data_IF_445722690838
#
_entry.id   IF_445722690838
#
_cell.length_a   1.000
_cell.length_b   1.000
_cell.length_c   1.000
_cell.angle_alpha   90.00
_cell.angle_beta   90.00
_cell.angle_gamma   90.00
#
_symmetry.space_group_name_H-M   'P 1'
#
loop_
_entity.id
_entity.type
_entity.pdbx_description
1 polymer ?
#
# COMPACT_ATOMS: atom_id res chain seq x y z
N UNK A 1 2.67 -10.86 6.70
CA UNK A 1 3.53 -9.46 6.35
C UNK A 1 2.80 -8.57 6.58
N UNK A 2 1.96 -8.30 4.64
CA UNK A 2 1.57 -7.45 4.39
C UNK A 2 -0.29 -7.39 4.77
N UNK A 3 -0.74 -8.49 5.31
CA UNK A 3 -2.13 -8.20 6.12
C UNK A 3 -1.98 -7.25 7.23
N UNK A 4 -1.12 -5.90 8.38
CA UNK A 4 -0.74 -5.24 8.71
C UNK A 4 -1.14 -4.08 7.69
N UNK A 5 -0.87 -3.97 6.47
CA UNK A 5 -1.09 -3.26 6.02
C UNK A 5 -2.29 -3.42 4.77
N UNK A 6 -2.43 -4.62 4.14
CA UNK A 6 -3.83 -4.25 3.40
C UNK A 6 -5.53 -4.21 4.42
N UNK A 7 -5.79 -4.68 5.01
CA UNK A 7 -6.29 -4.34 5.96
C UNK A 7 -6.54 -3.44 6.70
N UNK A 8 -6.18 -2.32 6.00
CA UNK A 8 -6.39 -1.47 6.19
C UNK A 8 -5.93 -0.31 5.19
N UNK A 9 -6.00 -0.83 4.26
CA UNK A 9 -5.43 0.35 2.59
C UNK A 9 -5.96 1.34 2.57
N UNK A 10 -5.47 2.88 1.76
CA UNK A 10 -6.21 3.75 2.14
C UNK A 10 -6.51 4.30 3.33
N UNK A 11 -6.36 3.61 4.34
CA UNK A 11 -7.11 4.47 6.14
C UNK A 11 -5.82 5.82 6.08
N UNK A 12 -4.59 5.08 6.44
CA UNK A 12 -3.42 6.40 6.65
C UNK A 12 -3.16 7.55 5.96
N UNK A 13 -3.61 7.02 4.46
CA UNK A 13 -3.65 8.76 3.32
C UNK A 13 -5.02 9.13 3.38
N UNK A 14 -6.22 8.85 3.67
CA UNK A 14 -7.64 9.45 3.75
C UNK A 14 -7.05 10.70 4.93
N UNK A 15 -5.85 10.86 5.72
CA UNK A 15 -5.86 12.09 6.67
C UNK A 15 -5.23 13.02 5.61
N UNK A 16 -4.53 13.00 4.58
CA UNK A 16 -4.16 14.06 3.84
C UNK A 16 -5.10 14.46 3.09
N UNK A 17 -6.58 14.08 3.15
CA UNK A 17 -7.37 14.45 1.60
C UNK A 17 -8.21 16.41 3.11
N UNK A 18 -8.40 16.28 4.10
CA UNK A 18 -8.55 17.84 4.36
C UNK A 18 -7.08 18.55 4.60
N UNK A 19 -5.82 18.32 4.11
CA UNK A 19 -5.15 18.76 3.81
C UNK A 19 -4.34 19.07 2.67
N UNK A 20 -5.31 18.74 1.72
CA UNK A 20 -5.02 19.31 -0.06
C UNK A 20 -6.00 20.16 -0.29
N UNK A 21 -5.50 20.77 -1.20
CA UNK A 21 -6.56 21.76 -1.81
C UNK A 21 -6.60 21.29 -3.67
N UNK A 22 -7.15 22.52 -3.94
CA UNK A 22 -7.39 22.38 -5.32
C UNK A 22 -7.48 20.78 -6.19
N UNK A 23 -6.50 20.71 -7.60
CA UNK A 23 -6.45 19.53 -8.29
C UNK A 23 -6.05 18.19 -7.46
N UNK A 24 -4.92 18.85 -6.55
CA UNK A 24 -4.89 17.16 -5.81
C UNK A 24 -5.23 16.99 -4.93
N UNK A 25 -6.28 18.01 -4.24
CA UNK A 25 -7.18 17.11 -3.40
C UNK A 25 -8.38 16.57 -4.49
N UNK A 26 -9.04 16.69 -5.53
CA UNK A 26 -10.04 16.90 -6.20
C UNK A 26 -9.29 14.71 -6.68
N UNK A 27 -8.36 14.58 -7.22
CA UNK A 27 -7.63 13.64 -8.01
C UNK A 27 -7.21 12.76 -6.94
N UNK A 28 -7.11 13.08 -5.42
CA UNK A 28 -6.47 12.43 -4.85
C UNK A 28 -7.64 11.66 -3.91
N UNK A 29 -8.84 12.31 -4.03
CA UNK A 29 -10.06 11.75 -3.77
C UNK A 29 -10.57 10.74 -4.22
N UNK A 30 -10.46 10.88 -5.89
CA UNK A 30 -10.69 10.31 -6.81
C UNK A 30 -10.19 8.69 -6.40
N UNK A 31 -8.69 8.59 -6.34
CA UNK A 31 -8.38 7.36 -6.17
C UNK A 31 -8.60 6.75 -5.00
N UNK A 32 -8.65 7.26 -3.69
CA UNK A 32 -9.02 6.80 -2.21
C UNK A 32 -10.87 6.38 -2.55
N UNK A 33 -11.54 6.89 -3.51
CA UNK A 33 -12.63 6.37 -3.70
C UNK A 33 -12.80 5.13 -4.71
N UNK A 34 -12.15 4.83 -5.34
CA UNK A 34 -11.46 3.80 -5.97
C UNK A 34 -10.92 2.43 -4.85
N UNK A 35 -10.16 3.08 -4.13
CA UNK A 35 -9.52 2.01 -2.80
C UNK A 35 -10.73 1.91 -1.75
N UNK A 36 -11.63 2.57 -1.47
CA UNK A 36 -12.64 2.64 -0.73
C UNK A 36 -13.79 1.81 -1.76
N UNK A 37 -13.82 0.94 -2.65
CA UNK A 37 -14.53 0.01 -3.41
C UNK A 37 -15.72 0.97 -4.79
N UNK A 38 -15.48 2.22 -4.54
CA UNK A 38 -16.58 3.11 -5.68
C UNK A 38 -17.65 3.21 -4.97
N UNK A 39 -18.03 3.09 -3.34
CA UNK A 39 -19.06 2.64 -2.90
C UNK A 39 -19.53 1.67 -2.48
N UNK A 40 -18.79 0.72 -2.90
CA UNK A 40 -19.48 -0.80 -2.89
C UNK A 40 -18.44 -1.51 -1.50
N UNK A 41 -19.30 -1.73 -0.48
CA UNK A 41 -18.50 -2.36 1.02
C UNK A 41 -17.52 -3.50 0.49
N UNK A 42 -18.09 -4.42 -0.59
CA UNK A 42 -17.98 -5.69 -0.88
C UNK A 42 -16.31 -5.84 -1.64
N UNK A 43 -15.99 -4.10 -2.12
CA UNK A 43 -15.12 -4.17 -3.22
C UNK A 43 -14.05 -3.37 -2.63
N UNK A 44 -14.51 -2.58 -1.56
CA UNK A 44 -13.42 -2.13 -0.42
C UNK A 44 -11.92 -2.88 -0.66
N UNK A 45 -11.15 -2.79 -1.12
CA UNK A 45 -9.34 -3.45 -1.38
C UNK A 45 -9.03 -4.15 0.47
N UNK A 46 -9.65 -3.76 1.57
CA UNK A 46 -9.20 -3.85 2.40
C UNK A 46 -10.24 -5.67 2.58
N UNK A 47 -11.23 -5.29 2.16
CA UNK A 47 -12.82 -6.66 2.02
C UNK A 47 -11.68 -7.60 1.18
N UNK A 48 -11.22 -7.15 -0.02
CA UNK A 48 -10.66 -8.20 -1.00
C UNK A 48 -9.87 -8.50 -0.77
N UNK A 49 -8.75 -7.96 0.41
CA UNK A 49 -7.18 -8.75 0.56
C UNK A 49 -8.24 -9.67 2.10
N UNK A 50 -9.22 -9.28 2.80
CA UNK A 50 -9.93 -10.49 3.63
C UNK A 50 -10.30 -11.49 3.08
N UNK A 51 -10.66 -11.39 2.03
CA UNK A 51 -11.14 -13.04 1.35
C UNK A 51 -10.41 -13.18 0.34
N UNK A 52 -8.87 -13.11 0.13
CA UNK A 52 -7.61 -13.46 -0.23
C UNK A 52 -7.43 -14.39 1.04
N UNK A 53 -7.33 -13.94 2.13
CA UNK A 53 -6.80 -14.65 3.23
C UNK A 53 -7.36 -15.78 3.89
N UNK A 54 -8.81 -15.23 3.94
CA UNK A 54 -9.76 -16.83 3.76
C UNK A 54 -9.34 -17.62 2.73
N UNK A 55 -9.37 -17.08 1.38
CA UNK A 55 -8.82 -18.38 0.75
C UNK A 55 -7.89 -19.14 0.66
N UNK A 56 -6.51 -18.55 1.18
CA UNK A 56 -5.20 -18.70 1.48
C UNK A 56 -5.28 -19.93 2.58
N UNK A 57 -6.36 -19.77 3.47
CA UNK A 57 -6.46 -20.85 4.81
C UNK A 57 -5.76 -19.68 5.71
N UNK A 58 -5.66 -18.46 5.79
CA UNK A 58 -5.27 -17.41 6.74
C UNK A 58 -6.98 -16.72 7.77
N UNK A 59 -6.13 -16.66 8.81
CA UNK A 59 -6.69 -15.81 9.98
C UNK A 59 -7.22 -14.08 9.03
N UNK A 60 -8.22 -13.49 8.50
CA UNK A 60 -8.66 -12.13 7.95
C UNK A 60 -8.29 -11.46 9.14
N UNK A 61 -8.64 -11.69 10.29
CA UNK A 61 -9.41 -10.20 11.04
C UNK A 61 -7.84 -9.83 11.32
N UNK A 62 -8.18 -7.95 11.61
CA UNK A 62 -7.02 -6.95 11.57
C UNK A 62 -5.91 -7.44 12.95
N UNK A 63 -4.66 -6.79 12.58
CA UNK A 63 -3.69 -7.44 13.59
C UNK A 63 -3.73 -8.92 13.69
N UNK A 64 -4.45 -10.00 13.49
CA UNK A 64 -4.21 -11.30 13.83
C UNK A 64 -2.73 -11.61 13.94
N UNK A 65 -2.01 -11.02 12.65
CA UNK A 65 -0.75 -11.45 12.73
C UNK A 65 0.36 -10.23 13.03
N UNK A 66 0.17 -9.54 14.35
CA UNK A 66 0.64 -8.54 14.34
C UNK A 66 2.15 -8.96 15.44
N UNK A 67 1.74 -9.98 16.19
CA UNK A 67 3.02 -11.03 17.25
C UNK A 67 3.38 -11.60 16.23
N UNK A 68 3.43 -11.93 14.52
CA UNK A 68 4.44 -12.77 13.80
C UNK A 68 5.47 -12.08 13.16
N UNK A 69 4.43 -11.16 12.62
CA UNK A 69 6.07 -10.29 11.52
C UNK A 69 7.09 -9.77 12.53
N UNK A 70 8.31 -9.04 11.66
CA UNK A 70 9.30 -8.64 12.28
C UNK A 70 9.23 -7.23 12.31
N UNK A 71 9.99 -6.48 12.74
CA UNK A 71 10.14 -5.25 13.19
C UNK A 71 9.84 -4.41 11.50
N UNK A 72 10.88 -5.05 10.94
CA UNK A 72 11.05 -4.22 9.41
C UNK A 72 9.66 -4.18 8.60
N UNK A 73 8.42 -5.22 8.90
CA UNK A 73 7.19 -4.89 8.75
C UNK A 73 6.42 -3.96 9.67
N UNK A 74 6.87 -3.91 10.31
CA UNK A 74 5.92 -2.48 11.06
C UNK A 74 6.73 -1.70 10.93
N UNK A 75 7.74 -1.52 10.69
CA UNK A 75 8.28 -0.16 9.86
C UNK A 75 7.56 0.45 8.98
N UNK A 76 7.15 -0.60 8.24
CA UNK A 76 6.54 -0.18 6.49
C UNK A 76 5.43 0.54 6.96
N UNK A 77 5.06 -0.16 7.72
CA UNK A 77 2.71 -0.05 7.96
C UNK A 77 2.90 1.26 8.87
N UNK A 78 4.18 1.77 9.83
CA UNK A 78 4.43 2.92 11.08
C UNK A 78 4.48 4.14 10.35
N UNK A 79 5.55 4.04 9.06
CA UNK A 79 5.55 4.70 8.60
C UNK A 79 4.38 5.56 7.77
N UNK A 80 3.54 4.89 6.86
CA UNK A 80 2.43 5.13 6.23
C UNK A 80 1.70 5.89 7.68
N UNK A 81 1.73 5.53 8.96
CA UNK A 81 0.40 6.28 10.16
C UNK A 81 1.33 7.68 10.56
N UNK A 82 2.20 7.64 10.58
CA UNK A 82 3.61 8.75 10.97
C UNK A 82 3.10 9.67 10.12
N UNK A 83 3.21 9.37 8.74
CA UNK A 83 2.85 10.43 7.94
C UNK A 83 1.56 11.09 7.55
N UNK A 84 -0.14 9.78 8.03
CA UNK A 84 -0.98 10.38 7.78
C UNK A 84 -1.01 11.18 9.00
N UNK A 85 -0.32 10.95 10.21
CA UNK A 85 -1.08 11.35 11.34
C UNK A 85 -0.77 12.85 11.60
N UNK A 86 0.21 13.36 11.09
CA UNK A 86 1.12 14.17 11.35
C UNK A 86 1.17 15.63 10.01
N UNK A 87 0.05 16.44 10.79
CA UNK A 87 -0.14 17.15 9.41
C UNK A 87 0.95 17.83 8.70
N UNK A 88 1.94 18.02 9.51
CA UNK A 88 3.20 18.73 9.14
C UNK A 88 3.65 18.09 8.11
N UNK A 89 3.71 16.24 7.96
CA UNK A 89 4.40 15.90 7.08
C UNK A 89 3.33 15.29 5.83
N UNK A 90 2.61 16.72 5.35
CA UNK A 90 1.68 16.21 4.17
C UNK A 90 2.33 15.69 2.83
N UNK A 91 3.25 16.46 2.86
CA UNK A 91 4.12 16.12 1.23
C UNK A 91 4.67 15.07 1.69
N UNK A 92 5.16 14.56 2.80
CA UNK A 92 5.83 13.16 2.63
C UNK A 92 4.49 12.04 2.72
N UNK A 93 3.48 12.22 2.73
CA UNK A 93 2.25 11.40 2.63
C UNK A 93 2.45 11.29 1.39
N UNK A 94 1.81 12.53 0.42
CA UNK A 94 1.86 12.17 -0.64
C UNK A 94 2.77 12.05 -1.84
N UNK A 95 4.28 11.99 -1.27
CA UNK A 95 4.95 11.32 -2.25
C UNK A 95 5.24 9.65 -1.78
N UNK A 96 4.79 9.49 -0.26
CA UNK A 96 4.70 7.96 -0.15
C UNK A 96 3.74 7.50 -1.00
N UNK A 97 2.70 7.87 -1.14
CA UNK A 97 1.31 7.58 -1.59
C UNK A 97 1.80 7.31 -3.31
N UNK A 98 2.32 8.20 -3.81
CA UNK A 98 2.76 8.21 -5.36
C UNK A 98 4.14 7.07 -5.15
N UNK A 99 5.28 6.99 -4.31
CA UNK A 99 5.59 5.91 -4.50
C UNK A 99 4.93 4.50 -4.68
N UNK A 100 3.42 4.18 -4.13
CA UNK A 100 2.84 3.13 -4.12
C UNK A 100 2.54 3.15 -5.03
N UNK A 101 1.43 3.86 -5.59
CA UNK A 101 0.94 3.28 -6.60
C UNK A 101 1.58 3.37 -8.17
N UNK A 102 2.77 4.00 -7.95
CA UNK A 102 3.57 4.41 -9.36
C UNK A 102 3.97 2.39 -9.64
N UNK A 103 4.53 2.01 -8.13
CA UNK A 103 5.51 0.58 -8.58
C UNK A 103 4.15 -0.62 -7.86
N UNK A 104 2.90 -0.52 -7.99
CA UNK A 104 2.33 -1.43 -7.40
C UNK A 104 1.80 -2.42 -8.68
N UNK A 105 1.12 -1.50 -9.67
CA UNK A 105 0.77 -2.70 -11.33
C UNK A 105 1.56 -3.55 -11.21
N UNK A 106 2.96 -3.20 -11.55
CA UNK A 106 3.93 -3.82 -11.96
C UNK A 106 4.34 -5.35 -11.57
N UNK A 107 4.26 -4.95 -9.35
CA UNK A 107 4.38 -6.27 -8.40
C UNK A 107 3.06 -7.11 -8.46
N UNK A 108 2.01 -6.46 -8.72
CA UNK A 108 0.75 -7.41 -8.26
C UNK A 108 0.43 -7.83 -9.95
N UNK A 109 1.03 -7.31 -11.18
CA UNK A 109 1.78 -8.67 -12.12
C UNK A 109 2.02 -9.63 -12.06
N UNK A 110 3.04 -9.33 -11.13
CA UNK A 110 3.89 -10.82 -11.31
C UNK A 110 3.56 -11.55 -10.17
N UNK A 111 2.78 -11.06 -8.92
CA UNK A 111 2.11 -12.00 -8.63
C UNK A 111 1.01 -12.56 -8.73
N UNK A 112 -0.23 -12.23 -10.21
CA UNK A 112 -0.93 -12.75 -10.72
C UNK A 112 -0.46 -13.87 -11.49
N UNK A 113 0.77 -13.49 -12.28
CA UNK A 113 1.31 -14.34 -12.49
C UNK A 113 1.97 -15.67 -12.07
N UNK A 114 2.32 -15.59 -10.69
CA UNK A 114 3.02 -16.75 -10.21
C UNK A 114 1.87 -17.09 -9.58
N UNK A 115 0.54 -16.66 -8.49
CA UNK A 115 -0.57 -17.22 -8.22
C UNK A 115 -1.39 -18.32 -9.02
N UNK A 116 -1.52 -17.91 -10.12
CA UNK A 116 -2.15 -18.60 -11.49
C UNK A 116 -1.51 -19.82 -11.78
N UNK A 117 0.00 -19.38 -11.89
CA UNK A 117 1.27 -21.07 -11.95
C UNK A 117 0.87 -22.16 -11.15
N UNK A 118 0.49 -21.63 -9.68
CA UNK A 118 0.38 -21.65 -8.28
C UNK A 118 -0.74 -23.15 -8.45
N UNK A 119 -1.65 -22.43 -9.29
CA UNK A 119 -3.15 -22.78 -9.29
C UNK A 119 -3.97 -22.05 -7.73
N UNK A 120 -3.63 -21.37 -7.50
CA UNK A 120 -4.41 -20.89 -6.01
C UNK A 120 -5.61 -20.12 -6.15
N UNK A 121 -6.33 -20.18 -5.39
CA UNK A 121 -8.20 -20.06 -5.32
C UNK A 121 -8.18 -18.36 -6.26
N UNK A 122 -9.30 -18.62 -6.60
CA UNK A 122 -9.60 -17.07 -7.21
C UNK A 122 -9.41 -15.26 -6.44
N UNK A 123 -9.92 -15.94 -5.77
CA UNK A 123 -9.87 -14.46 -4.78
C UNK A 123 -8.28 -13.95 -4.20
N UNK A 124 -7.28 -15.22 -4.47
CA UNK A 124 -6.36 -14.85 -4.41
C UNK A 124 -5.73 -14.06 -5.60
N UNK A 125 -6.18 -13.69 -6.68
CA UNK A 125 -5.76 -13.63 -7.72
C UNK A 125 -6.62 -12.06 -7.77
N UNK A 126 -7.90 -12.05 -7.82
CA UNK A 126 -8.52 -11.14 -7.70
C UNK A 126 -8.10 -10.04 -7.40
N UNK A 127 -7.45 -9.27 -5.83
CA UNK A 127 -6.77 -8.86 -5.23
C UNK A 127 -5.89 -8.38 -5.79
N UNK A 128 -5.11 -8.64 -6.50
CA UNK A 128 -3.86 -8.52 -7.36
C UNK A 128 -3.96 -7.76 -8.80
N UNK A 129 -5.46 -8.55 -9.04
CA UNK A 129 -5.91 -8.07 -10.51
C UNK A 129 -6.74 -6.71 -10.54
N UNK A 130 -7.20 -6.23 -9.35
CA UNK A 130 -7.90 -5.33 -9.11
C UNK A 130 -6.34 -4.27 -9.23
N UNK A 131 -5.72 -4.39 -8.55
CA UNK A 131 -4.48 -3.72 -8.47
C UNK A 131 -3.45 -3.50 -9.85
N UNK A 132 -3.91 -4.12 -10.60
CA UNK A 132 -3.70 -3.91 -12.07
C UNK A 132 -4.32 -2.67 -13.36
N UNK A 133 -5.74 -3.36 -12.78
CA UNK A 133 -6.69 -2.74 -13.82
C UNK A 133 -6.81 -1.27 -13.38
N UNK A 134 -7.24 -0.78 -11.76
CA UNK A 134 -7.06 0.29 -11.11
C UNK A 134 -6.01 1.45 -11.50
N UNK A 135 -4.74 0.32 -10.48
CA UNK A 135 -3.38 1.65 -10.71
C UNK A 135 -2.73 1.93 -12.00
N UNK A 136 -2.80 1.16 -13.58
CA UNK A 136 -2.37 1.66 -14.78
C UNK A 136 -3.17 3.24 -15.07
N UNK A 137 -4.26 3.38 -14.30
CA UNK A 137 -4.43 4.92 -14.40
C UNK A 137 -4.49 6.06 -13.31
N UNK A 138 -4.39 5.26 -12.25
CA UNK A 138 -4.10 5.87 -10.66
C UNK A 138 -2.49 6.45 -10.93
N UNK A 139 -1.69 5.42 -11.33
CA UNK A 139 -0.11 6.01 -11.91
C UNK A 139 -0.23 7.71 -12.25
N UNK A 140 -0.62 7.60 -13.15
CA UNK A 140 -0.44 8.97 -14.19
C UNK A 140 -0.89 10.38 -13.52
N UNK A 141 -2.55 9.91 -12.76
CA UNK A 141 -3.51 10.81 -12.06
C UNK A 141 -2.50 10.94 -10.97
N UNK A 142 -1.81 10.54 -10.09
CA UNK A 142 -1.15 10.94 -9.08
C UNK A 142 -0.09 11.48 -9.29
N UNK A 143 1.18 10.93 -10.39
CA UNK A 143 2.20 11.89 -10.73
C UNK A 143 1.53 13.13 -11.52
N UNK A 144 0.78 13.10 -12.12
CA UNK A 144 0.44 14.50 -12.55
C UNK A 144 -0.25 15.51 -11.77
N UNK A 145 -1.64 14.81 -12.03
CA UNK A 145 -2.30 15.74 -10.80
C UNK A 145 -2.31 15.89 -9.51
N UNK A 146 -1.61 14.96 -8.69
CA UNK A 146 -1.68 15.15 -7.35
C UNK A 146 -0.38 15.71 -7.32
N UNK A 147 0.71 15.24 -7.52
CA UNK A 147 2.16 15.51 -7.41
C UNK A 147 2.65 16.37 -8.11
N UNK A 148 2.27 16.68 -9.32
CA UNK A 148 2.11 17.91 -10.24
C UNK A 148 1.67 19.10 -9.60
N UNK A 149 0.13 19.28 -9.41
CA UNK A 149 -0.64 20.25 -8.90
C UNK A 149 -0.25 20.87 -7.44
N UNK A 150 0.31 20.03 -6.84
CA UNK A 150 0.88 20.01 -4.71
C UNK A 150 2.00 20.61 -5.44
N UNK A 151 3.25 20.05 -5.98
CA UNK A 151 4.56 21.05 -6.07
C UNK A 151 3.93 22.04 -7.17
N UNK A 152 3.09 22.39 -7.66
CA UNK A 152 3.22 23.62 -8.78
C UNK A 152 2.43 25.02 -7.81
N UNK A 153 1.56 24.20 -6.87
CA UNK A 153 0.97 25.03 -6.18
C UNK A 153 1.83 25.33 -4.91
N UNK A 154 2.81 24.66 -4.07
CA UNK A 154 3.17 24.58 -2.98
C UNK A 154 4.58 23.88 -3.15
N UNK A 155 5.42 25.23 -3.73
CA UNK A 155 7.06 24.63 -3.86
C UNK A 155 7.94 23.93 -2.80
N UNK A 156 7.57 24.64 -1.94
CA UNK A 156 8.14 24.21 -0.49
C UNK A 156 7.92 22.87 -0.41
N UNK A 157 7.22 22.28 -0.45
CA UNK A 157 6.50 20.68 -0.29
C UNK A 157 7.35 19.88 -1.20
N UNK A 158 8.26 20.22 -2.38
CA UNK A 158 8.98 19.76 -3.44
C UNK A 158 9.52 18.48 -2.30
N UNK A 159 10.64 18.74 -1.44
CA UNK A 159 11.67 18.13 -0.62
C UNK A 159 11.05 17.02 -0.02
N UNK A 160 9.58 17.50 0.89
CA UNK A 160 9.00 16.59 1.50
C UNK A 160 8.17 15.11 0.76
N UNK A 161 7.76 15.92 -0.71
CA UNK A 161 7.26 14.56 -1.69
C UNK A 161 8.81 13.73 -1.78
N UNK A 162 9.93 14.03 -2.25
CA UNK A 162 11.05 13.21 -2.07
C UNK A 162 11.31 12.50 -1.10
N UNK A 163 11.08 13.19 0.32
CA UNK A 163 11.86 12.34 1.65
C UNK A 163 10.62 11.17 1.41
N UNK A 164 9.40 11.27 1.68
CA UNK A 164 8.23 10.58 1.98
C UNK A 164 8.35 9.49 0.60
N UNK A 165 8.71 9.50 -0.40
CA UNK A 165 9.13 8.69 -1.58
C UNK A 165 10.32 7.47 -1.02
N UNK A 166 11.63 8.74 -0.59
CA UNK A 166 12.62 7.67 -0.02
C UNK A 166 12.57 6.87 0.94
N UNK A 167 11.81 7.25 2.14
CA UNK A 167 11.58 7.03 3.33
C UNK A 167 10.94 5.79 2.92
N UNK A 168 9.78 5.68 2.18
CA UNK A 168 9.14 4.16 1.64
C UNK A 168 10.32 2.85 1.65
N UNK A 169 10.97 3.91 0.49
CA UNK A 169 12.37 2.75 -0.01
C UNK A 169 13.01 2.27 0.80
N UNK A 170 13.31 2.98 1.83
CA UNK A 170 14.57 2.47 2.91
C UNK A 170 13.73 1.72 3.53
N UNK A 171 12.43 1.60 3.82
CA UNK A 171 11.85 0.64 4.75
C UNK A 171 11.23 -0.53 4.28
N UNK A 172 10.85 -0.19 2.98
CA UNK A 172 10.51 -1.73 2.08
C UNK A 172 11.39 -2.40 1.55
N UNK A 173 12.93 -1.57 1.47
CA UNK A 173 14.01 -2.64 1.04
C UNK A 173 14.61 -3.38 2.27
N UNK A 174 14.57 -2.66 3.93
CA UNK A 174 15.08 -3.27 4.82
C UNK A 174 13.96 -4.73 4.82
N UNK A 175 12.61 -4.40 4.62
CA UNK A 175 11.78 -5.76 4.74
C UNK A 175 12.35 -6.96 3.96
N UNK A 176 12.38 -6.43 2.89
CA UNK A 176 12.16 -6.95 1.25
C UNK A 176 14.18 -7.44 1.49
N UNK A 177 15.04 -7.06 2.03
CA UNK A 177 16.24 -8.13 2.38
C UNK A 177 16.37 -8.83 3.83
N UNK A 178 15.23 -8.59 4.50
CA UNK A 178 15.03 -9.62 5.27
C UNK A 178 14.39 -10.72 4.98
N UNK A 179 13.29 -10.74 4.49
CA UNK A 179 12.42 -11.93 3.83
C UNK A 179 13.62 -12.52 2.83
N UNK A 180 14.40 -12.28 1.79
CA UNK A 180 15.39 -12.46 1.16
C UNK A 180 16.34 -13.18 1.61
N UNK A 181 16.52 -12.93 2.56
CA UNK A 181 17.92 -13.33 3.20
C UNK A 181 17.16 -14.96 4.18
N UNK A 182 16.05 -14.58 4.71
CA UNK A 182 15.61 -15.95 5.49
C UNK A 182 14.99 -16.78 4.14
N UNK A 183 14.67 -16.51 3.31
CA UNK A 183 14.65 -17.75 1.67
C UNK A 183 15.59 -18.13 1.59
N UNK A 184 16.37 -17.29 1.32
CA UNK A 184 18.35 -18.21 1.04
C UNK A 184 18.77 -18.81 1.60
N UNK A 185 18.21 -18.85 3.68
CA UNK A 185 18.70 -19.67 4.50
C UNK A 185 17.77 -20.73 4.57
N UNK A 186 16.41 -20.74 4.19
CA UNK A 186 15.32 -22.02 4.19
C UNK A 186 14.57 -21.84 5.52
N UNK A 187 15.01 -20.84 5.92
CA UNK A 187 14.52 -20.55 7.16
C UNK A 187 13.23 -19.53 7.47
N UNK A 188 12.04 -19.52 8.32
CA UNK A 188 11.01 -18.08 8.38
C UNK A 188 11.42 -16.87 8.90
N UNK A 189 10.78 -16.32 8.32
CA UNK A 189 11.10 -14.71 8.10
C UNK A 189 9.67 -14.08 9.16
N UNK A 190 8.96 -14.59 9.69
CA UNK A 190 8.12 -14.75 10.82
C UNK A 190 8.79 -15.26 11.77
N UNK A 191 8.47 -13.99 13.32
CA UNK A 191 9.20 -14.03 14.70
C UNK A 191 8.82 -15.49 15.64
N UNK A 192 7.08 -15.76 14.81
CA UNK A 192 6.20 -17.10 15.06
C UNK A 192 5.65 -17.89 13.75
N UNK A 193 5.57 -19.18 13.94
CA UNK A 193 4.84 -20.18 13.22
C UNK A 193 3.67 -19.44 13.25
N UNK A 194 3.23 -20.27 12.00
CA UNK A 194 1.75 -19.73 11.38
C UNK A 194 1.25 -21.33 12.43
N UNK A 195 0.46 -21.15 13.45
CA UNK A 195 -0.22 -22.45 14.20
C UNK A 195 -1.25 -22.78 13.56
#
# INVERSE_FOLDING_TARGET
HRSLYHLKEADPHAFAIPRLIGQAKASFVAVEFDEYGGGRGAHVHQQLFADLMDAAGLDPAYLAYLEHVPADALASVNLMSLFGLHRELRGASIGHFASIEITSSPGSRRLVDALERMGAPQSCVSFYREHIEADAVHEQVVRTDVVGDLVAREPHLERDVVFGIRARDVVEDRLASHVMACWKAGRSSLRRPLT
#
